data_IF_411602272802
#
_entry.id   IF_411602272802
#
_cell.length_a   1.000
_cell.length_b   1.000
_cell.length_c   1.000
_cell.angle_alpha   90.00
_cell.angle_beta   90.00
_cell.angle_gamma   90.00
#
_symmetry.space_group_name_H-M   'P 1'
#
loop_
_entity.id
_entity.type
_entity.pdbx_description
1 polymer ?
#
# COMPACT_ATOMS: atom_id res chain seq x y z
N UNK A 1 19.36 -18.59 18.47
CA UNK A 1 18.56 -17.47 17.22
C UNK A 1 19.11 -16.35 16.93
N UNK A 2 20.07 -16.21 15.89
CA UNK A 2 20.56 -14.95 15.52
C UNK A 2 19.99 -13.74 15.30
N UNK A 3 20.10 -12.57 15.78
CA UNK A 3 19.31 -11.32 16.09
C UNK A 3 19.90 -10.77 14.43
N UNK A 4 18.55 -10.56 14.06
CA UNK A 4 18.83 -9.86 12.40
C UNK A 4 18.90 -8.59 12.16
N UNK A 5 20.17 -8.71 11.93
CA UNK A 5 21.01 -7.49 11.82
C UNK A 5 20.06 -6.44 11.04
N UNK A 6 19.92 -5.06 11.37
CA UNK A 6 18.74 -4.20 11.16
C UNK A 6 20.22 -3.34 9.52
N UNK A 7 19.71 -4.45 8.71
CA UNK A 7 20.67 -4.06 7.56
C UNK A 7 19.95 -2.59 6.83
N UNK A 8 20.35 -2.14 6.28
CA UNK A 8 19.59 -0.58 5.90
C UNK A 8 18.69 -1.24 5.11
N UNK A 9 17.66 -1.08 5.31
CA UNK A 9 15.97 -1.53 4.70
C UNK A 9 15.68 -0.77 3.67
N UNK A 10 15.85 -0.80 2.61
CA UNK A 10 15.45 0.65 1.45
C UNK A 10 14.36 0.77 1.57
N UNK A 11 13.79 1.95 2.10
CA UNK A 11 12.56 2.29 1.60
C UNK A 11 11.58 1.78 0.83
N UNK A 12 10.63 1.26 0.88
CA UNK A 12 9.90 0.32 -0.24
C UNK A 12 8.21 0.96 0.08
N UNK A 13 7.63 1.43 -1.03
CA UNK A 13 6.38 1.91 -0.93
C UNK A 13 5.30 0.75 -0.43
N UNK A 14 4.37 0.90 0.09
CA UNK A 14 3.39 0.19 0.36
C UNK A 14 2.03 0.07 -0.60
N UNK A 15 1.84 -0.49 -1.34
CA UNK A 15 0.76 -0.80 -2.16
C UNK A 15 -0.74 -1.35 -1.79
N UNK A 16 -1.44 -1.51 -2.71
CA UNK A 16 -2.99 -2.58 -2.16
C UNK A 16 -2.24 -3.79 -2.26
N UNK A 17 -1.45 -4.62 -2.76
CA UNK A 17 -1.51 -6.10 -2.25
C UNK A 17 -0.42 -5.92 -1.20
N UNK A 18 0.38 -5.23 -0.58
CA UNK A 18 0.97 -5.45 1.10
C UNK A 18 -0.25 -4.92 1.97
N UNK A 19 -1.09 -3.86 1.42
CA UNK A 19 -2.41 -3.15 2.35
C UNK A 19 -2.88 -4.76 2.09
N UNK A 20 -3.31 -5.67 1.39
CA UNK A 20 -4.43 -6.52 1.30
C UNK A 20 -3.59 -7.97 2.79
N UNK A 21 -2.46 -8.11 2.33
CA UNK A 21 -1.67 -8.95 3.44
C UNK A 21 -2.05 -8.66 4.02
N UNK A 22 -1.38 -6.84 4.89
CA UNK A 22 -1.56 -6.26 6.54
C UNK A 22 -3.02 -6.34 6.80
N UNK A 23 -3.98 -6.48 6.14
CA UNK A 23 -5.29 -6.63 6.69
C UNK A 23 -5.76 -8.03 7.00
N UNK A 24 -5.60 -9.09 6.23
CA UNK A 24 -5.73 -10.00 6.50
C UNK A 24 -5.24 -10.81 7.88
N UNK A 25 -3.68 -10.48 7.74
CA UNK A 25 -2.51 -10.65 9.36
C UNK A 25 -3.47 -10.26 10.25
N UNK A 26 -3.88 -8.81 10.39
CA UNK A 26 -4.30 -7.91 11.15
C UNK A 26 -5.80 -8.85 11.77
N UNK A 27 -6.54 -9.13 10.81
CA UNK A 27 -7.81 -9.80 11.00
C UNK A 27 -7.50 -10.81 11.71
N UNK A 28 -6.43 -12.12 11.32
CA UNK A 28 -6.21 -12.91 11.76
C UNK A 28 -5.24 -12.74 13.89
N UNK A 29 -4.91 -11.66 13.60
CA UNK A 29 -4.30 -11.21 14.48
C UNK A 29 -4.79 -10.37 16.07
N UNK A 30 -6.13 -9.43 15.62
CA UNK A 30 -6.39 -8.73 16.20
C UNK A 30 -8.14 -8.72 16.57
N UNK A 31 -8.82 -9.56 15.38
CA UNK A 31 -10.28 -9.46 15.55
C UNK A 31 -10.99 -9.78 17.09
N UNK A 32 -11.63 -9.49 17.64
CA UNK A 32 -12.28 -9.42 18.85
C UNK A 32 -11.06 -8.92 20.19
N UNK A 33 -9.85 -8.76 20.41
CA UNK A 33 -8.93 -8.46 20.94
C UNK A 33 -9.57 -6.79 21.61
N UNK A 34 -9.31 -6.28 23.19
CA UNK A 34 -10.18 -5.22 23.82
C UNK A 34 -8.54 -4.37 23.82
N UNK A 35 -8.11 -3.30 23.77
CA UNK A 35 -7.27 -2.23 23.92
C UNK A 35 -7.37 -1.96 25.52
N UNK A 36 -6.24 -2.19 25.94
CA UNK A 36 -5.86 -2.02 27.62
C UNK A 36 -5.00 -0.62 27.34
N UNK A 37 -4.49 -0.33 26.94
CA UNK A 37 -3.48 1.33 26.26
C UNK A 37 -2.87 1.74 25.49
N UNK A 38 -1.92 2.57 25.31
CA UNK A 38 -1.79 2.96 23.99
C UNK A 38 -0.24 3.67 24.62
N UNK A 39 0.64 4.05 23.49
CA UNK A 39 1.67 4.90 24.40
C UNK A 39 2.22 5.53 22.62
N UNK A 40 2.64 6.63 22.47
CA UNK A 40 3.03 7.56 21.34
C UNK A 40 4.26 8.22 22.09
N UNK A 41 5.37 7.84 20.72
CA UNK A 41 6.63 8.24 20.82
C UNK A 41 7.02 9.15 19.37
N UNK A 42 7.84 10.09 19.39
CA UNK A 42 8.33 10.30 17.99
C UNK A 42 7.17 11.43 17.03
N UNK A 43 6.31 11.53 17.74
CA UNK A 43 4.86 12.11 17.14
C UNK A 43 4.82 13.05 16.18
N UNK A 44 5.58 14.37 17.14
CA UNK A 44 5.42 15.77 16.27
C UNK A 44 5.84 16.24 15.20
N UNK A 45 6.70 15.55 14.47
CA UNK A 45 6.28 15.44 13.05
C UNK A 45 5.57 15.48 12.13
N UNK A 46 5.04 14.13 12.63
CA UNK A 46 3.50 13.62 11.61
C UNK A 46 2.78 14.11 12.42
N UNK A 47 2.07 14.73 13.36
CA UNK A 47 1.10 15.74 14.18
C UNK A 47 0.75 16.76 13.47
N UNK A 48 2.28 17.51 12.78
CA UNK A 48 2.38 18.90 12.33
C UNK A 48 2.05 18.99 10.93
N UNK A 49 2.47 17.84 10.12
CA UNK A 49 2.29 18.12 8.89
C UNK A 49 1.02 17.22 8.65
N UNK A 50 0.08 16.63 9.81
CA UNK A 50 -1.46 16.29 9.05
C UNK A 50 -1.11 14.75 9.49
N UNK A 51 -0.28 13.79 9.60
CA UNK A 51 -0.52 12.47 8.84
C UNK A 51 -0.89 11.74 10.63
N UNK A 52 -0.61 11.86 11.51
CA UNK A 52 -1.43 11.81 13.09
C UNK A 52 -2.29 12.75 13.77
N UNK A 53 -3.21 12.24 14.54
CA UNK A 53 -4.10 12.86 15.17
C UNK A 53 -3.20 14.27 15.95
N UNK A 54 -3.78 15.16 15.96
CA UNK A 54 -2.68 16.82 16.44
C UNK A 54 -2.58 16.24 17.92
N UNK A 55 -3.74 15.92 18.79
CA UNK A 55 -3.73 15.56 19.99
C UNK A 55 -3.14 14.37 20.18
N UNK A 56 -1.99 14.08 21.11
CA UNK A 56 -1.68 12.55 21.50
C UNK A 56 -2.99 12.29 22.65
N UNK A 57 -3.53 13.36 23.23
CA UNK A 57 -4.92 12.22 23.71
C UNK A 57 -5.94 11.95 22.85
N UNK A 58 -5.95 11.83 21.42
CA UNK A 58 -7.24 11.27 20.50
C UNK A 58 -7.10 9.71 20.74
N UNK A 59 -5.96 9.18 20.76
CA UNK A 59 -6.06 7.69 20.83
C UNK A 59 -6.80 7.50 22.45
N UNK A 60 -6.95 7.87 23.16
CA UNK A 60 -7.64 7.88 24.47
C UNK A 60 -8.81 6.92 24.09
N UNK A 61 -9.44 7.60 23.19
CA UNK A 61 -11.11 7.12 23.29
C UNK A 61 -10.61 5.37 22.39
N UNK A 62 -10.19 4.90 22.26
CA UNK A 62 -9.39 3.70 21.95
C UNK A 62 -9.31 2.78 22.82
N UNK A 63 -9.29 3.49 23.87
CA UNK A 63 -8.68 2.36 25.25
C UNK A 63 -10.16 2.18 25.57
N UNK A 64 -10.65 0.56 25.99
CA UNK A 64 -11.41 -0.24 26.22
C UNK A 64 -12.47 -0.59 24.98
N UNK A 65 -11.88 -0.31 23.98
CA UNK A 65 -12.42 -0.77 22.90
C UNK A 65 -11.86 -2.00 22.25
N UNK A 66 -13.29 -2.62 21.25
CA UNK A 66 -13.07 -4.40 20.94
C UNK A 66 -12.79 -3.86 19.52
N UNK A 67 -11.85 -4.83 18.78
CA UNK A 67 -11.67 -5.10 17.32
C UNK A 67 -13.13 -5.48 16.93
N UNK A 68 -14.17 -5.15 15.86
CA UNK A 68 -14.76 -5.93 15.35
C UNK A 68 -15.30 -6.22 13.89
N UNK A 69 -14.20 -5.27 13.03
CA UNK A 69 -13.79 -5.59 11.65
C UNK A 69 -12.90 -4.54 11.03
N UNK A 70 -11.84 -5.50 10.50
CA UNK A 70 -11.03 -4.89 9.32
C UNK A 70 -11.19 -4.86 8.09
N UNK A 71 -11.49 -3.71 7.38
CA UNK A 71 -12.00 -3.62 5.84
C UNK A 71 -10.74 -3.22 5.37
N UNK A 72 -10.06 -3.16 4.20
CA UNK A 72 -8.95 -2.69 3.46
C UNK A 72 -9.63 -1.80 2.08
N UNK A 73 -8.90 -0.96 1.33
CA UNK A 73 -9.19 -0.91 -0.15
C UNK A 73 -7.91 0.23 -0.69
N UNK A 74 -7.79 0.23 -1.85
CA UNK A 74 -6.38 0.71 -2.11
C UNK A 74 -4.87 0.39 -0.56
N UNK A 75 -4.80 1.61 -0.12
CA UNK A 75 -3.37 1.93 0.25
C UNK A 75 -3.86 1.62 1.91
N UNK A 76 -5.57 1.62 2.29
CA UNK A 76 -5.80 1.94 3.64
C UNK A 76 -6.40 1.08 3.92
N UNK A 77 -5.66 0.99 5.46
CA UNK A 77 -6.80 -0.39 6.27
C UNK A 77 -7.49 0.62 7.29
N UNK A 78 -8.90 0.66 7.37
CA UNK A 78 -9.71 1.04 8.06
C UNK A 78 -9.84 -0.53 9.41
N UNK A 79 -9.50 -0.08 10.95
CA UNK A 79 -10.02 -1.04 11.74
C UNK A 79 -11.13 -0.87 12.74
N UNK A 80 -11.98 -1.38 12.56
CA UNK A 80 -13.34 -1.00 12.92
C UNK A 80 -13.15 -1.39 14.61
N UNK A 81 -13.71 -1.17 15.60
CA UNK A 81 -14.13 -0.98 16.37
C UNK A 81 -15.35 -0.87 17.18
N UNK A 82 -15.39 -1.49 18.36
CA UNK A 82 -17.28 -1.07 19.49
C UNK A 82 -17.21 0.42 19.39
N UNK A 83 -17.98 1.17 19.99
CA UNK A 83 -18.63 2.28 20.46
C UNK A 83 -18.33 3.43 19.04
N UNK A 84 -18.40 2.76 17.89
CA UNK A 84 -18.35 3.89 16.35
C UNK A 84 -16.60 4.37 16.03
N UNK A 85 -15.51 3.67 17.02
CA UNK A 85 -14.26 4.14 16.72
C UNK A 85 -13.63 3.20 15.81
N UNK A 86 -12.76 3.62 15.50
CA UNK A 86 -12.00 3.80 13.91
C UNK A 86 -10.71 3.88 14.52
N UNK A 87 -9.26 2.60 14.52
CA UNK A 87 -7.91 3.01 14.06
C UNK A 87 -7.84 2.98 12.35
N UNK A 88 -7.40 4.40 11.58
CA UNK A 88 -7.10 4.38 10.21
C UNK A 88 -5.73 4.34 9.96
N UNK A 89 -5.37 3.29 9.10
CA UNK A 89 -3.84 3.35 8.89
C UNK A 89 -3.41 3.53 7.45
N UNK A 90 -2.57 4.51 6.54
CA UNK A 90 -2.57 4.18 5.38
C UNK A 90 -0.86 4.17 5.39
N UNK A 91 0.08 3.17 5.25
CA UNK A 91 0.64 2.50 5.77
C UNK A 91 1.50 3.53 3.82
N UNK A 92 2.51 3.78 4.44
CA UNK A 92 3.65 4.23 3.11
C UNK A 92 5.03 4.22 3.33
N UNK A 93 5.77 4.49 2.31
CA UNK A 93 7.37 4.38 2.50
C UNK A 93 7.80 4.00 3.95
N UNK A 94 8.91 2.87 3.81
CA UNK A 94 9.39 2.25 5.10
C UNK A 94 8.23 2.38 6.15
N UNK A 95 6.78 2.07 6.46
CA UNK A 95 6.08 2.34 6.72
C UNK A 95 6.57 1.13 8.21
N UNK A 96 6.15 0.54 9.12
CA UNK A 96 6.43 -0.75 9.48
C UNK A 96 4.84 -0.67 10.49
N UNK A 97 4.12 -2.17 10.83
CA UNK A 97 3.16 -2.49 11.34
C UNK A 97 3.44 -3.52 12.01
N UNK A 98 3.76 -3.92 13.23
CA UNK A 98 4.36 -5.25 13.96
C UNK A 98 2.89 -5.77 14.78
N UNK A 99 2.97 -6.90 15.47
CA UNK A 99 2.31 -7.44 15.98
C UNK A 99 3.28 -8.10 17.01
N UNK A 100 3.00 -8.09 18.10
CA UNK A 100 4.18 -8.87 18.73
C UNK A 100 3.44 -9.63 20.09
N UNK A 101 3.69 -11.10 20.54
CA UNK A 101 3.12 -12.04 21.23
C UNK A 101 3.47 -11.45 23.02
N UNK A 102 4.71 -10.63 22.83
CA UNK A 102 5.36 -10.36 24.18
C UNK A 102 5.76 -8.88 23.91
N UNK A 103 6.21 -8.14 25.38
CA UNK A 103 7.05 -7.25 25.51
C UNK A 103 8.41 -6.88 24.70
N UNK A 104 9.42 -8.44 25.04
CA UNK A 104 10.26 -8.64 24.60
C UNK A 104 11.13 -8.30 23.02
N UNK A 105 9.81 -8.45 21.86
CA UNK A 105 9.59 -8.43 20.35
C UNK A 105 9.52 -6.99 20.01
N UNK A 106 8.81 -6.02 21.43
CA UNK A 106 9.22 -4.83 21.15
C UNK A 106 10.15 -3.94 20.22
N UNK A 107 10.04 -2.60 19.37
CA UNK A 107 10.98 -1.72 18.69
C UNK A 107 11.41 -0.65 20.08
N UNK A 108 12.65 -0.66 19.96
CA UNK A 108 12.97 0.48 20.97
C UNK A 108 12.08 2.09 20.48
N UNK A 109 11.84 2.33 19.14
CA UNK A 109 10.90 3.70 18.41
C UNK A 109 9.57 3.29 17.77
N UNK A 110 8.71 3.93 18.31
CA UNK A 110 7.34 3.67 17.23
C UNK A 110 6.31 4.86 17.49
N UNK A 111 5.67 5.11 16.87
CA UNK A 111 4.94 6.83 16.50
C UNK A 111 3.55 5.99 17.26
N UNK A 112 3.16 4.98 17.28
CA UNK A 112 2.16 4.66 18.14
C UNK A 112 2.66 3.19 18.41
N UNK A 113 2.14 2.47 19.99
CA UNK A 113 2.06 1.56 20.55
C UNK A 113 0.49 1.13 20.80
N UNK A 114 -0.33 -0.32 20.46
CA UNK A 114 -1.39 0.03 21.11
C UNK A 114 -1.14 -1.57 22.14
N UNK A 115 -1.48 -1.86 23.25
CA UNK A 115 -1.47 -2.68 24.22
C UNK A 115 -2.63 -3.28 24.56
N UNK A 116 -2.96 -4.92 24.17
CA UNK A 116 -4.18 -5.77 24.35
C UNK A 116 -4.82 -5.94 25.76
N UNK A 117 -5.50 -6.29 26.12
CA UNK A 117 -5.49 -7.07 27.43
C UNK A 117 -4.97 -8.34 27.55
N UNK A 118 -5.10 -9.18 26.53
CA UNK A 118 -4.32 -9.97 26.57
C UNK A 118 -2.77 -9.97 26.67
N UNK A 119 -2.03 -9.07 26.76
CA UNK A 119 -0.82 -9.01 26.90
C UNK A 119 -0.07 -8.67 25.68
N UNK A 120 -0.46 -8.93 23.96
CA UNK A 120 -0.42 -8.45 23.03
C UNK A 120 -0.04 -7.22 22.45
N UNK A 121 0.63 -6.48 21.71
CA UNK A 121 0.83 -5.15 20.91
C UNK A 121 0.89 -5.45 19.75
N UNK A 122 0.43 -4.44 19.10
CA UNK A 122 0.37 -3.92 17.88
C UNK A 122 1.53 -2.53 18.11
N UNK A 123 2.12 -2.14 17.30
CA UNK A 123 3.61 -1.07 17.27
C UNK A 123 3.49 -0.48 15.43
N UNK A 124 3.13 1.17 15.55
CA UNK A 124 3.03 1.58 14.19
C UNK A 124 4.18 2.66 14.05
N UNK A 125 4.84 2.17 12.98
CA UNK A 125 5.97 3.40 13.03
C UNK A 125 5.90 3.97 11.17
N UNK A 126 5.85 5.03 11.16
CA UNK A 126 5.43 5.91 9.47
C UNK A 126 6.97 6.50 9.12
N UNK A 127 7.21 6.21 8.23
CA UNK A 127 8.90 7.22 7.96
C UNK A 127 8.67 8.23 6.54
N UNK A 128 7.05 8.14 6.08
CA UNK A 128 6.86 9.02 4.73
C UNK A 128 5.92 9.82 5.08
N UNK A 129 4.83 9.19 4.14
CA UNK A 129 3.33 10.26 4.18
C UNK A 129 2.64 9.37 4.70
N UNK A 130 2.54 8.33 5.29
CA UNK A 130 1.92 7.13 5.65
C UNK A 130 1.35 8.20 7.26
N UNK A 131 -0.02 7.90 7.47
CA UNK A 131 -1.07 8.18 7.90
C UNK A 131 -1.66 7.21 9.18
N UNK A 132 -1.95 7.68 10.25
CA UNK A 132 -2.42 6.94 11.80
C UNK A 132 -3.37 7.52 12.38
N UNK A 133 -4.97 7.46 12.37
CA UNK A 133 -5.35 8.10 13.11
C UNK A 133 -6.62 7.20 13.69
N UNK A 134 -7.02 7.55 14.94
CA UNK A 134 -7.55 7.56 15.69
C UNK A 134 -9.30 8.27 14.95
N UNK A 135 -10.15 7.69 15.20
CA UNK A 135 -11.50 8.45 14.75
C UNK A 135 -12.49 8.11 15.15
N UNK A 136 -14.06 8.40 15.23
CA UNK A 136 -15.29 8.21 14.86
C UNK A 136 -15.72 7.51 13.68
N UNK A 137 -16.52 6.85 13.47
CA UNK A 137 -17.36 6.76 12.15
C UNK A 137 -17.37 7.58 11.68
N UNK A 138 -17.90 8.39 12.03
CA UNK A 138 -18.44 10.37 11.25
C UNK A 138 -16.85 10.72 10.57
N UNK A 139 -15.97 10.98 11.57
CA UNK A 139 -14.84 11.76 11.66
C UNK A 139 -13.76 10.99 10.05
N UNK A 140 -13.93 9.45 10.21
CA UNK A 140 -13.61 8.87 9.84
C UNK A 140 -13.44 9.08 8.05
N UNK A 141 -14.98 9.36 7.50
CA UNK A 141 -15.02 10.25 6.75
C UNK A 141 -14.60 11.04 5.81
N UNK A 142 -14.46 12.04 6.41
CA UNK A 142 -13.44 13.36 6.36
C UNK A 142 -12.02 13.36 6.15
N UNK A 143 -11.00 11.79 6.56
CA UNK A 143 -10.34 11.72 6.50
C UNK A 143 -9.71 11.82 4.53
N UNK A 144 -8.52 11.77 4.42
CA UNK A 144 -8.50 12.20 2.86
C UNK A 144 -8.07 10.63 2.18
N UNK A 145 -7.52 10.07 2.35
CA UNK A 145 -7.16 8.33 2.26
C UNK A 145 -8.81 7.55 2.11
N UNK A 146 -9.49 7.71 2.95
CA UNK A 146 -11.02 7.35 3.44
C UNK A 146 -11.67 7.86 1.89
N UNK A 147 -11.31 8.64 1.76
CA UNK A 147 -12.43 9.77 0.35
C UNK A 147 -11.71 9.48 -0.78
N UNK A 148 -10.35 8.84 -0.70
CA UNK A 148 -9.34 8.55 -1.72
C UNK A 148 -10.08 7.15 -2.21
N UNK A 149 -9.66 6.08 -1.00
CA UNK A 149 -9.17 5.06 -1.55
C UNK A 149 -10.97 4.10 -0.91
N UNK A 150 -11.75 4.67 -0.46
CA UNK A 150 -13.54 4.14 -0.38
C UNK A 150 -14.03 5.09 -1.06
N UNK A 151 -13.94 5.35 -2.40
CA UNK A 151 -14.54 5.85 -3.18
C UNK A 151 -15.02 5.38 -4.38
N UNK A 152 -15.94 5.67 -5.43
CA UNK A 152 -16.51 4.86 -6.83
C UNK A 152 -15.23 4.14 -7.48
N UNK A 153 -14.27 4.31 -7.22
CA UNK A 153 -12.76 4.04 -8.35
C UNK A 153 -12.48 2.83 -8.01
N UNK A 154 -12.56 1.39 -9.40
CA UNK A 154 -12.36 0.93 -9.02
C UNK A 154 -11.09 0.29 -8.23
N UNK A 155 -10.97 -1.10 -7.38
CA UNK A 155 -10.03 -1.36 -6.78
C UNK A 155 -9.31 -2.73 -7.34
N UNK A 156 -8.50 -3.21 -8.19
CA UNK A 156 -8.29 -3.62 -9.31
C UNK A 156 -8.10 -5.30 -8.56
N UNK A 157 -8.27 -5.38 -7.13
CA UNK A 157 -7.87 -6.99 -6.33
C UNK A 157 -8.88 -6.74 -5.35
N UNK A 158 -9.70 -7.53 -4.95
CA UNK A 158 -10.89 -7.94 -3.86
C UNK A 158 -12.10 -7.63 -4.37
N UNK A 159 -12.05 -6.82 -5.85
CA UNK A 159 -13.04 -6.38 -5.72
C UNK A 159 -14.13 -7.41 -7.17
N UNK A 160 -15.24 -8.17 -7.25
CA UNK A 160 -16.00 -9.01 -8.34
C UNK A 160 -16.60 -8.20 -9.27
N UNK A 161 -16.46 -6.47 -9.43
CA UNK A 161 -17.04 -5.68 -10.30
C UNK A 161 -16.00 -4.90 -11.53
N UNK A 162 -14.58 -5.64 -10.73
CA UNK A 162 -13.02 -4.59 -11.66
C UNK A 162 -13.79 -5.80 -12.99
N UNK A 163 -13.76 -5.26 -13.58
CA UNK A 163 -14.09 -5.95 -15.19
C UNK A 163 -13.23 -5.69 -16.12
N UNK A 164 -13.12 -6.04 -17.24
CA UNK A 164 -12.31 -5.58 -18.33
C UNK A 164 -13.15 -4.50 -18.95
N UNK A 165 -14.39 -4.03 -19.36
CA UNK A 165 -15.40 -3.65 -19.80
C UNK A 165 -15.52 -2.05 -18.92
N UNK A 166 -15.52 -2.56 -17.20
CA UNK A 166 -15.25 -1.14 -16.80
C UNK A 166 -14.53 -0.82 -16.73
N UNK A 167 -12.95 -1.26 -16.28
CA UNK A 167 -11.81 -0.80 -16.97
C UNK A 167 -11.33 -0.17 -17.77
N UNK A 168 -11.95 -0.47 -19.04
CA UNK A 168 -12.04 0.17 -20.16
C UNK A 168 -12.51 1.63 -20.64
N UNK A 169 -13.75 1.42 -20.02
CA UNK A 169 -14.56 2.92 -19.85
C UNK A 169 -14.22 3.84 -19.24
N UNK A 170 -13.78 3.15 -18.00
CA UNK A 170 -12.49 4.81 -17.50
C UNK A 170 -11.57 5.22 -18.14
N UNK A 171 -11.17 4.20 -18.73
CA UNK A 171 -9.28 4.93 -19.22
C UNK A 171 -9.92 5.69 -20.59
N UNK A 172 -10.90 5.57 -21.44
CA UNK A 172 -11.49 5.86 -22.62
C UNK A 172 -11.88 6.67 -22.05
N UNK A 173 -12.72 7.46 -21.25
CA UNK A 173 -12.98 8.38 -20.65
C UNK A 173 -12.22 9.57 -20.16
N UNK A 174 -11.01 9.40 -20.22
CA UNK A 174 -9.95 10.61 -19.72
C UNK A 174 -9.31 10.39 -20.41
N UNK A 175 -8.63 10.07 -21.54
CA UNK A 175 -7.90 10.05 -22.76
C UNK A 175 -6.64 10.86 -22.07
N UNK A 176 -5.72 10.22 -21.18
CA UNK A 176 -4.51 10.88 -20.25
C UNK A 176 -3.27 10.01 -20.69
N UNK A 177 -2.12 10.56 -19.93
CA UNK A 177 -1.20 9.86 -19.86
C UNK A 177 -1.17 8.92 -19.11
N UNK A 178 -0.30 7.15 -19.34
CA UNK A 178 -0.85 5.84 -19.00
C UNK A 178 -0.48 5.92 -17.50
N UNK A 179 0.94 6.65 -17.13
CA UNK A 179 1.27 6.67 -15.59
C UNK A 179 0.16 7.95 -14.83
N UNK A 180 -0.58 8.64 -15.51
CA UNK A 180 -1.66 9.93 -14.89
C UNK A 180 -2.98 8.73 -14.44
N UNK A 181 -3.08 7.25 -15.73
CA UNK A 181 -4.29 6.94 -15.32
C UNK A 181 -4.22 5.60 -14.63
N UNK A 182 -2.87 5.20 -14.19
CA UNK A 182 -2.78 4.06 -13.31
C UNK A 182 -2.10 4.57 -11.69
N UNK A 183 -1.49 5.84 -11.58
CA UNK A 183 -1.36 5.74 -10.43
C UNK A 183 -1.23 7.38 -10.08
N UNK A 184 -1.75 8.24 -11.12
CA UNK A 184 -2.52 9.56 -11.16
C UNK A 184 -3.36 10.05 -10.26
N UNK A 185 -3.58 11.41 -9.58
CA UNK A 185 -4.63 11.81 -8.95
C UNK A 185 -5.77 11.40 -9.12
N UNK A 186 -5.76 11.34 -10.85
CA UNK A 186 -6.94 10.98 -11.96
C UNK A 186 -6.87 9.68 -12.10
N UNK A 187 -6.29 8.43 -11.34
CA UNK A 187 -6.28 7.39 -11.54
C UNK A 187 -7.62 6.27 -11.68
N UNK A 188 -7.73 5.72 -12.36
CA UNK A 188 -9.08 4.89 -12.93
C UNK A 188 -9.02 3.43 -11.95
N UNK A 189 -7.83 3.60 -11.18
CA UNK A 189 -8.17 2.62 -9.91
C UNK A 189 -7.12 3.01 -9.22
N UNK A 190 -7.47 2.36 -7.63
CA UNK A 190 -7.07 3.03 -6.15
C UNK A 190 -5.64 1.77 -6.25
N UNK A 191 -4.68 2.28 -5.11
CA UNK A 191 -3.72 1.51 -4.30
C UNK A 191 -2.31 1.11 -5.12
N UNK A 192 -2.43 2.04 -6.26
CA UNK A 192 -1.05 1.67 -7.27
C UNK A 192 -0.37 2.84 -7.19
N UNK A 193 0.96 2.40 -7.13
CA UNK A 193 2.07 3.10 -6.88
C UNK A 193 3.06 3.49 -8.03
N UNK A 194 4.05 4.44 -8.31
CA UNK A 194 5.07 3.78 -9.31
C UNK A 194 6.21 2.28 -9.35
N UNK A 195 5.88 1.92 -7.83
CA UNK A 195 6.51 0.77 -8.70
C UNK A 195 5.40 -1.01 -8.99
N UNK A 196 4.16 -0.63 -8.69
CA UNK A 196 3.63 -1.84 -9.37
C UNK A 196 3.33 -1.08 -10.76
N UNK A 197 3.24 0.02 -11.46
CA UNK A 197 2.98 0.43 -12.58
C UNK A 197 4.53 0.49 -13.58
N UNK A 198 5.59 0.52 -12.77
CA UNK A 198 6.22 -0.32 -14.02
C UNK A 198 6.63 -1.78 -14.23
N UNK A 199 6.11 -1.96 -13.75
CA UNK A 199 6.22 -3.83 -13.77
C UNK A 199 4.51 -4.53 -14.89
N UNK A 200 3.65 -3.60 -14.14
CA UNK A 200 1.97 -3.58 -14.93
C UNK A 200 2.28 -3.22 -16.54
N UNK A 201 3.03 -1.62 -16.95
CA UNK A 201 3.32 -1.84 -17.86
C UNK A 201 4.49 -2.09 -19.21
N UNK A 202 5.04 -2.71 -18.24
CA UNK A 202 6.46 -4.19 -18.61
C UNK A 202 5.92 -4.64 -19.16
N UNK A 203 5.02 -5.65 -18.87
CA UNK A 203 4.40 -7.06 -18.59
C UNK A 203 3.51 -6.65 -19.72
N UNK A 204 2.81 -5.55 -20.20
CA UNK A 204 1.44 -5.01 -20.85
C UNK A 204 2.50 -4.56 -22.43
N UNK A 205 3.90 -3.97 -22.35
CA UNK A 205 4.54 -4.14 -23.71
C UNK A 205 4.33 -2.55 -23.65
N UNK A 206 3.53 -1.80 -22.92
CA UNK A 206 3.28 -0.18 -23.46
C UNK A 206 4.27 0.86 -22.69
N UNK A 207 4.69 1.57 -23.44
CA UNK A 207 6.03 2.56 -23.16
C UNK A 207 5.23 3.77 -22.35
N UNK A 208 5.91 4.23 -21.07
CA UNK A 208 5.50 4.81 -19.94
C UNK A 208 5.18 6.34 -20.52
N UNK A 209 5.32 6.84 -21.20
CA UNK A 209 5.00 7.86 -22.02
C UNK A 209 3.65 7.98 -23.25
N UNK A 210 3.07 6.75 -23.32
CA UNK A 210 1.87 6.66 -24.02
C UNK A 210 0.91 7.27 -23.32
N UNK A 211 -0.33 8.01 -24.44
CA UNK A 211 -1.59 7.97 -23.57
C UNK A 211 -2.45 6.84 -23.69
N UNK A 212 -3.66 7.12 -23.32
CA UNK A 212 -4.37 5.84 -23.12
C UNK A 212 -5.59 6.03 -24.58
N UNK A 213 -5.78 7.01 -25.18
CA UNK A 213 -6.61 7.73 -26.14
C UNK A 213 -5.91 6.57 -27.58
N UNK A 214 -4.21 6.41 -26.99
CA UNK A 214 -3.98 6.11 -28.47
C UNK A 214 -3.37 4.26 -28.17
N UNK A 215 -4.20 3.89 -27.53
CA UNK A 215 -4.31 2.15 -27.33
C UNK A 215 -5.43 1.80 -27.92
N UNK A 216 -4.47 0.51 -27.96
CA UNK A 216 -5.69 -0.14 -28.85
C UNK A 216 -6.57 -1.26 -28.12
N UNK A 217 -7.52 -1.76 -28.41
CA UNK A 217 -8.27 -2.26 -27.15
C UNK A 217 -7.62 -3.60 -26.69
N UNK A 218 -6.79 -4.62 -27.71
CA UNK A 218 -6.01 -5.64 -27.21
C UNK A 218 -4.59 -5.36 -26.39
N UNK A 219 -4.10 -4.24 -26.36
CA UNK A 219 -3.08 -3.88 -25.28
C UNK A 219 -3.89 -2.90 -24.17
N UNK A 220 -5.07 -2.09 -24.38
CA UNK A 220 -5.90 -2.40 -23.12
C UNK A 220 -6.08 -3.29 -22.21
N UNK A 221 -6.41 -4.77 -23.28
CA UNK A 221 -6.26 -6.19 -22.96
C UNK A 221 -5.33 -6.37 -21.70
N UNK A 222 -4.28 -6.40 -22.69
CA UNK A 222 -2.69 -6.98 -21.94
C UNK A 222 -2.72 -5.99 -21.00
N UNK A 223 -2.84 -4.95 -21.06
CA UNK A 223 -2.88 -4.32 -19.46
C UNK A 223 -3.75 -4.21 -18.25
N UNK A 224 -4.82 -4.59 -18.78
CA UNK A 224 -5.95 -4.93 -17.31
C UNK A 224 -5.44 -6.27 -16.83
N UNK A 225 -4.84 -7.47 -17.93
CA UNK A 225 -4.84 -8.48 -17.49
C UNK A 225 -2.98 -8.51 -16.59
N UNK A 226 -2.54 -7.81 -17.41
CA UNK A 226 -1.05 -7.89 -17.16
C UNK A 226 -0.99 -7.49 -15.34
N UNK A 227 -1.67 -6.26 -15.27
CA UNK A 227 -2.23 -5.57 -13.76
C UNK A 227 -2.63 -6.86 -12.72
N UNK A 228 -3.76 -7.65 -12.92
CA UNK A 228 -4.39 -8.32 -12.36
C UNK A 228 -3.43 -9.45 -11.94
N UNK A 229 -2.49 -10.01 -12.76
CA UNK A 229 -1.40 -11.32 -12.63
C UNK A 229 -0.52 -10.43 -11.80
N UNK A 230 0.53 -9.73 -11.76
CA UNK A 230 1.42 -8.76 -11.54
C UNK A 230 0.72 -8.74 -10.15
N UNK A 231 -0.31 -8.54 -9.68
CA UNK A 231 -0.85 -7.98 -7.94
C UNK A 231 -1.09 -8.88 -7.76
N UNK A 232 -1.68 -9.88 -8.25
CA UNK A 232 -1.90 -11.58 -7.45
C UNK A 232 -0.86 -11.71 -7.51
N UNK A 233 0.29 -12.39 -7.96
CA UNK A 233 1.85 -12.42 -7.56
C UNK A 233 1.91 -12.21 -6.73
N UNK A 234 2.26 -10.52 -6.69
CA UNK A 234 2.87 -9.70 -5.32
C UNK A 234 2.35 -10.53 -3.64
N UNK A 235 0.49 -10.53 -4.40
CA UNK A 235 -0.03 -10.97 -3.11
C UNK A 235 0.42 -12.49 -2.70
N UNK A 236 0.26 -13.45 -3.55
CA UNK A 236 0.91 -14.80 -3.13
C UNK A 236 2.31 -15.18 -3.04
N UNK A 237 2.94 -14.40 -3.00
CA UNK A 237 4.32 -14.08 -2.36
C UNK A 237 4.59 -13.44 -1.30
N UNK A 238 3.70 -12.91 -0.62
CA UNK A 238 3.81 -12.34 0.35
C UNK A 238 4.46 -10.59 1.08
N UNK A 239 4.30 -10.44 -1.01
CA UNK A 239 4.26 -8.83 -0.63
C UNK A 239 5.85 -8.92 -1.56
N UNK A 240 6.54 -7.65 -1.76
CA UNK A 240 8.14 -7.41 -1.76
C UNK A 240 9.02 -7.71 -0.96
N UNK A 241 9.58 -8.52 -1.98
CA UNK A 241 11.37 -8.67 -0.91
C UNK A 241 11.57 -8.11 0.44
N UNK A 242 11.52 -7.11 -0.50
CA UNK A 242 12.16 -5.85 0.69
C UNK A 242 11.41 -5.26 1.82
N UNK A 243 10.00 -5.51 1.51
CA UNK A 243 8.98 -5.16 2.77
C UNK A 243 8.96 -6.16 3.91
N UNK A 244 8.16 -5.80 4.82
CA UNK A 244 8.09 -6.61 6.38
C UNK A 244 6.58 -6.83 6.35
N UNK A 245 5.65 -8.01 6.47
CA UNK A 245 5.05 -8.33 6.56
C UNK A 245 4.13 -7.95 8.19
N UNK A 246 2.98 -8.26 8.69
CA UNK A 246 2.67 -7.79 10.40
C UNK A 246 3.54 -8.76 11.08
N UNK A 247 4.26 -9.81 10.90
CA UNK A 247 4.93 -10.67 11.78
C UNK A 247 6.42 -10.18 11.97
N UNK A 248 7.17 -9.12 10.53
CA UNK A 248 8.40 -8.88 10.57
C UNK A 248 9.17 -9.93 9.75
N UNK A 249 8.42 -10.77 9.09
CA UNK A 249 8.68 -11.27 7.80
C UNK A 249 9.24 -10.81 6.43
N UNK A 250 9.75 -10.91 5.58
CA UNK A 250 9.77 -10.34 4.19
C UNK A 250 9.19 -11.16 3.05
N UNK A 251 8.76 -10.28 2.60
CA UNK A 251 7.62 -10.91 1.21
C UNK A 251 9.13 -12.04 0.12
N UNK A 252 8.70 -12.46 -0.66
CA UNK A 252 9.01 -13.12 -1.93
C UNK A 252 9.01 -12.83 -3.35
N UNK A 253 8.01 -11.16 -3.32
CA UNK A 253 8.02 -10.85 -5.00
C UNK A 253 9.23 -9.83 -5.18
N UNK A 254 9.86 -10.30 -6.33
CA UNK A 254 10.88 -9.52 -6.85
C UNK A 254 10.50 -9.25 -8.20
N UNK A 255 10.60 -7.96 -7.94
CA UNK A 255 9.64 -7.02 -9.40
C UNK A 255 10.46 -7.14 -10.40
N UNK A 256 9.69 -7.56 -11.42
CA UNK A 256 10.10 -7.56 -13.11
C UNK A 256 10.70 -6.81 -13.68
N UNK A 257 10.40 -5.07 -13.27
CA UNK A 257 10.92 -3.53 -13.45
C UNK A 257 10.95 -3.08 -12.65
N UNK A 258 11.84 -1.91 -12.36
CA UNK A 258 11.81 -1.39 -11.66
C UNK A 258 13.61 -0.97 -11.35
N UNK A 259 13.69 -0.26 -10.51
CA UNK A 259 15.03 0.57 -9.80
C UNK A 259 16.13 -0.99 -9.30
N UNK A 260 15.47 -2.27 -9.57
CA UNK A 260 16.54 -3.15 -9.75
C UNK A 260 16.99 -3.86 -10.75
N UNK A 261 16.36 -3.02 -11.47
CA UNK A 261 17.31 -3.20 -13.43
C UNK A 261 18.07 -2.36 -13.84
N UNK A 262 18.24 -1.46 -13.24
CA UNK A 262 19.33 -0.41 -13.18
C UNK A 262 20.79 -0.40 -13.88
N UNK A 263 21.22 -0.62 -15.07
CA UNK A 263 22.22 -0.96 -15.53
C UNK A 263 22.27 -2.16 -16.01
N UNK A 264 21.14 -2.95 -16.27
CA UNK A 264 20.67 -4.28 -16.70
C UNK A 264 19.98 -4.40 -17.98
N UNK A 265 20.29 -5.39 -18.56
CA UNK A 265 19.53 -5.75 -19.82
C UNK A 265 18.11 -6.47 -19.64
N UNK A 266 16.87 -6.22 -20.96
CA UNK A 266 15.84 -6.84 -20.90
C UNK A 266 16.03 -8.39 -20.80
N UNK A 267 15.61 -9.14 -19.99
CA UNK A 267 15.22 -10.62 -19.88
C UNK A 267 14.57 -11.13 -21.24
N UNK A 268 13.86 -10.16 -21.57
CA UNK A 268 12.74 -10.65 -23.10
C UNK A 268 13.89 -10.52 -24.86
N UNK A 269 14.25 -9.53 -24.27
CA UNK A 269 14.89 -8.96 -25.62
C UNK A 269 16.40 -8.92 -26.04
N UNK A 270 17.27 -8.79 -24.65
CA UNK A 270 18.95 -8.00 -24.38
C UNK A 270 19.37 -7.14 -24.76
N UNK A 271 17.78 -5.60 -24.80
CA UNK A 271 18.34 -4.20 -24.95
C UNK A 271 18.72 -3.88 -23.71
N UNK A 272 19.31 -2.91 -23.57
CA UNK A 272 19.69 -2.20 -22.17
C UNK A 272 18.75 -0.98 -21.82
N UNK A 273 18.21 -1.19 -20.57
CA UNK A 273 16.90 -0.53 -19.95
C UNK A 273 17.22 0.57 -19.68
N UNK A 274 16.48 1.31 -20.49
CA UNK A 274 16.41 2.62 -19.59
C UNK A 274 15.30 3.49 -18.55
N UNK A 275 16.13 4.76 -18.50
CA UNK A 275 15.31 5.18 -16.93
C UNK A 275 14.97 6.85 -17.79
N UNK A 276 13.68 7.15 -17.45
CA UNK A 276 13.12 8.50 -17.77
C UNK A 276 12.34 8.99 -15.99
N UNK A 277 12.87 10.40 -15.87
CA UNK A 277 11.74 11.10 -15.32
C UNK A 277 10.72 11.12 -16.13
N UNK A 278 9.61 10.48 -14.82
CA UNK A 278 7.72 11.06 -15.87
C UNK A 278 6.96 10.77 -14.64
N UNK A 279 6.43 11.85 -14.76
CA UNK A 279 4.86 11.77 -13.66
C UNK A 279 5.57 12.02 -12.11
N UNK A 280 6.50 12.57 -12.20
CA UNK A 280 6.85 12.88 -10.29
C UNK A 280 7.85 12.02 -9.95
N UNK A 281 8.35 10.53 -10.80
CA UNK A 281 9.35 9.93 -10.10
C UNK A 281 10.09 9.29 -11.37
N UNK A 282 10.96 8.57 -11.12
CA UNK A 282 11.58 8.07 -12.24
C UNK A 282 11.00 6.34 -12.63
N UNK A 283 10.62 6.00 -13.98
CA UNK A 283 10.41 5.08 -14.52
C UNK A 283 11.69 4.67 -15.35
N UNK A 284 11.60 3.09 -14.94
CA UNK A 284 12.93 2.27 -16.04
C UNK A 284 11.92 1.29 -16.83
N UNK A 285 12.18 1.22 -18.35
CA UNK A 285 11.45 0.49 -19.04
C UNK A 285 12.53 -0.07 -20.53
N UNK A 286 12.13 -1.30 -20.93
CA UNK A 286 12.77 -1.57 -22.07
C UNK A 286 12.15 -0.58 -23.25
N UNK A 287 13.15 -0.43 -24.34
CA UNK A 287 12.77 0.88 -25.23
C UNK A 287 12.46 -0.14 -26.37
N UNK A 288 12.72 -1.31 -26.32
CA UNK A 288 12.54 -2.53 -27.71
C UNK A 288 10.93 -3.19 -27.32
N UNK A 289 10.94 -3.35 -26.03
CA UNK A 289 9.25 -4.20 -25.57
C UNK A 289 8.21 -3.16 -25.47
N UNK A 290 8.59 -2.34 -24.95
CA UNK A 290 7.78 -1.26 -24.65
C UNK A 290 7.43 0.04 -25.93
N UNK A 291 6.25 0.10 -26.22
CA UNK A 291 5.89 0.73 -27.83
C UNK A 291 5.05 1.77 -27.33
#
# INVERSE_FOLDING_TARGET
MKGIAFGTWRTVSVELPETQILAEQITDSLLSKKIKSYDIQDSTKLQKIGFMNKKPKDYERLVGCSVKTIIHRGNTIRIQMNKKMNLVLCPDYGAQILFHKDEKTLPKKHHLKVEFTDGTFLTIRQTGMGLVYSATDQEAKDIYVIKRDFSDIPSPVGEHDFTFERFRELLDAKGQNIKAAIVGKTAVVVGLSNAAFQEIIYKAGIHPKRNTSTLTDDEKHNLFDSMKQILNSRICSGGKENWLNLYGEPGRHMPVMGPNMKNQNCPQCGAAIEKIAHGGGQVYFCPRCQR
#
